data_IF_153805705608
#
_entry.id   IF_153805705608
#
_cell.length_a   1.000
_cell.length_b   1.000
_cell.length_c   1.000
_cell.angle_alpha   90.00
_cell.angle_beta   90.00
_cell.angle_gamma   90.00
#
_symmetry.space_group_name_H-M   'P 1'
#
loop_
_entity.id
_entity.type
_entity.pdbx_description
1 polymer ?
#
# COMPACT_ATOMS: atom_id res chain seq x y z
N UNK A 1 -3.34 -9.67 39.08
CA UNK A 1 -2.87 -7.85 38.86
C UNK A 1 -2.49 -7.50 37.82
N UNK A 2 -3.56 -7.19 36.59
CA UNK A 2 -2.98 -6.61 35.73
C UNK A 2 -2.98 -4.83 36.16
N UNK A 3 -1.63 -4.65 35.59
CA UNK A 3 -0.85 -2.85 35.54
C UNK A 3 -1.81 -2.59 34.40
N UNK A 4 -2.25 -1.31 34.82
CA UNK A 4 -2.76 -1.36 33.65
C UNK A 4 -1.24 -0.21 33.32
N UNK A 5 -1.07 -0.20 31.57
CA UNK A 5 -0.25 -0.08 30.91
C UNK A 5 -0.84 1.52 30.70
N UNK A 6 0.31 2.39 31.31
CA UNK A 6 -0.12 3.98 30.90
C UNK A 6 0.09 4.04 29.83
N UNK A 7 -0.64 4.06 28.38
CA UNK A 7 -0.49 4.34 27.04
C UNK A 7 -0.54 6.03 27.63
N UNK A 8 1.01 6.58 27.47
CA UNK A 8 1.59 7.61 26.96
C UNK A 8 1.10 8.28 25.71
N UNK A 9 0.30 9.80 26.17
CA UNK A 9 -0.37 10.41 24.82
C UNK A 9 0.64 10.61 23.87
N UNK A 10 0.56 9.47 22.60
CA UNK A 10 1.35 10.23 21.36
C UNK A 10 1.00 11.05 21.05
N UNK A 11 2.59 11.63 20.62
CA UNK A 11 2.62 13.07 20.72
C UNK A 11 2.32 13.51 19.18
N UNK A 12 1.87 14.28 18.73
CA UNK A 12 0.93 15.02 17.64
C UNK A 12 2.72 14.71 16.54
N UNK A 13 3.62 14.78 17.04
CA UNK A 13 4.90 14.72 16.14
C UNK A 13 5.34 13.07 16.06
N UNK A 14 4.50 12.46 16.46
CA UNK A 14 4.38 10.79 16.07
C UNK A 14 3.19 10.33 15.79
N UNK A 15 2.09 11.23 15.47
CA UNK A 15 1.70 11.30 14.66
C UNK A 15 1.49 11.44 13.48
N UNK A 16 1.86 12.61 13.12
CA UNK A 16 2.10 13.01 11.94
C UNK A 16 3.38 12.53 11.29
N UNK A 17 4.59 11.69 12.17
CA UNK A 17 5.12 10.70 11.03
C UNK A 17 4.61 9.46 10.63
N UNK A 18 3.79 8.97 11.60
CA UNK A 18 3.34 7.41 11.55
C UNK A 18 2.43 8.03 10.12
N UNK A 19 1.70 9.18 10.18
CA UNK A 19 1.02 9.58 9.18
C UNK A 19 1.81 9.46 7.65
N UNK A 20 2.73 10.19 7.79
CA UNK A 20 3.75 11.01 6.25
C UNK A 20 4.23 9.42 5.97
N UNK A 21 5.08 8.54 7.24
CA UNK A 21 5.42 7.21 6.56
C UNK A 21 4.15 5.97 6.27
N UNK A 22 3.22 6.69 6.68
CA UNK A 22 1.97 5.84 5.60
C UNK A 22 1.90 5.99 4.43
N UNK A 23 1.72 7.73 4.04
CA UNK A 23 1.53 8.30 2.84
C UNK A 23 2.50 7.83 1.76
N UNK A 24 3.85 8.13 2.27
CA UNK A 24 4.96 8.50 1.13
C UNK A 24 5.51 6.73 1.35
N UNK A 25 4.79 5.88 2.09
CA UNK A 25 5.30 4.68 1.52
C UNK A 25 4.28 3.51 1.11
N UNK A 26 3.21 3.77 2.04
CA UNK A 26 1.73 2.53 1.23
C UNK A 26 1.10 3.40 0.37
N UNK A 27 0.87 4.73 0.54
CA UNK A 27 0.30 4.83 -1.35
C UNK A 27 0.93 4.36 -2.47
N UNK A 28 2.02 4.64 -2.38
CA UNK A 28 3.03 4.64 -3.39
C UNK A 28 3.82 2.87 -3.66
N UNK A 29 3.32 1.94 -2.86
CA UNK A 29 3.31 0.88 -2.61
C UNK A 29 2.25 0.01 -3.13
N UNK A 30 1.12 0.62 -2.94
CA UNK A 30 0.27 0.54 -3.50
C UNK A 30 -0.52 0.60 -4.95
N UNK A 31 0.06 2.12 -5.03
CA UNK A 31 0.19 2.37 -6.59
C UNK A 31 0.63 1.22 -7.57
N UNK A 32 1.64 0.98 -7.37
CA UNK A 32 3.08 0.03 -7.83
C UNK A 32 1.90 -1.28 -7.87
N UNK A 33 1.64 -1.83 -6.69
CA UNK A 33 0.35 -3.23 -6.75
C UNK A 33 -0.62 -3.30 -7.94
N UNK A 34 -1.03 -2.14 -7.57
CA UNK A 34 -2.47 -1.76 -8.54
C UNK A 34 -2.03 -1.48 -10.24
N UNK A 35 -1.47 -0.74 -10.63
CA UNK A 35 -0.71 -0.44 -11.74
C UNK A 35 -0.25 -1.75 -12.39
N UNK A 36 0.85 -2.27 -11.91
CA UNK A 36 1.84 -3.26 -12.11
C UNK A 36 0.97 -4.48 -12.06
N UNK A 37 0.08 -5.20 -11.36
CA UNK A 37 -1.12 -6.33 -11.10
C UNK A 37 -2.31 -6.21 -12.08
N UNK A 38 -2.35 -4.86 -12.27
CA UNK A 38 -3.61 -4.55 -14.15
C UNK A 38 -2.71 -4.87 -14.77
N UNK A 39 -1.53 -4.22 -15.07
CA UNK A 39 -0.87 -4.37 -16.33
C UNK A 39 -0.71 -6.08 -16.77
N UNK A 40 0.30 -6.67 -15.33
CA UNK A 40 0.47 -8.25 -15.46
C UNK A 40 -1.06 -9.08 -15.17
N UNK A 41 -2.44 -8.38 -15.07
CA UNK A 41 -3.68 -9.25 -15.73
C UNK A 41 -4.09 -8.99 -17.12
N UNK A 42 -4.16 -7.71 -17.75
CA UNK A 42 -3.86 -7.59 -18.83
C UNK A 42 -2.99 -7.89 -20.01
N UNK A 43 -1.63 -8.22 -19.46
CA UNK A 43 -0.64 -8.84 -20.08
C UNK A 43 -1.04 -10.63 -20.11
N UNK A 44 -1.56 -10.86 -18.99
CA UNK A 44 -1.81 -12.45 -18.92
C UNK A 44 -3.08 -12.85 -19.75
N UNK A 45 -4.04 -11.84 -19.89
CA UNK A 45 -5.43 -12.00 -20.79
C UNK A 45 -5.30 -12.07 -22.33
N UNK A 46 -3.76 -11.18 -22.83
CA UNK A 46 -3.38 -10.79 -23.92
C UNK A 46 -2.88 -12.31 -24.17
N UNK A 47 -2.01 -12.85 -23.74
CA UNK A 47 -1.71 -14.45 -23.88
C UNK A 47 -2.31 -15.32 -24.16
N UNK A 48 -3.64 -15.33 -23.52
CA UNK A 48 -4.86 -16.49 -23.41
C UNK A 48 -5.43 -15.86 -24.55
N UNK A 49 -6.08 -15.37 -24.70
CA UNK A 49 -6.84 -14.18 -25.75
C UNK A 49 -6.51 -14.47 -26.80
N UNK A 50 -4.61 -14.40 -26.98
CA UNK A 50 -4.24 -14.81 -28.57
C UNK A 50 -4.33 -13.19 -28.81
N UNK A 51 -4.68 -12.06 -27.96
CA UNK A 51 -4.82 -10.77 -28.95
C UNK A 51 -3.77 -9.77 -28.32
N UNK A 52 -3.12 -10.70 -29.75
CA UNK A 52 -1.82 -9.17 -29.61
C UNK A 52 -2.01 -8.07 -29.95
N UNK A 53 -1.95 -6.94 -29.70
CA UNK A 53 -2.38 -5.52 -30.29
C UNK A 53 -1.05 -5.72 -31.40
N UNK A 54 -1.34 -5.74 -32.90
CA UNK A 54 -0.58 -5.40 -34.26
C UNK A 54 -1.79 -5.35 -35.00
#
# INVERSE_FOLDING_TARGET
METPETEEPATRQEELRSFLFLTVVTAPVLAVAIVGGYGFLVWMYQLVTGDLPG
#
